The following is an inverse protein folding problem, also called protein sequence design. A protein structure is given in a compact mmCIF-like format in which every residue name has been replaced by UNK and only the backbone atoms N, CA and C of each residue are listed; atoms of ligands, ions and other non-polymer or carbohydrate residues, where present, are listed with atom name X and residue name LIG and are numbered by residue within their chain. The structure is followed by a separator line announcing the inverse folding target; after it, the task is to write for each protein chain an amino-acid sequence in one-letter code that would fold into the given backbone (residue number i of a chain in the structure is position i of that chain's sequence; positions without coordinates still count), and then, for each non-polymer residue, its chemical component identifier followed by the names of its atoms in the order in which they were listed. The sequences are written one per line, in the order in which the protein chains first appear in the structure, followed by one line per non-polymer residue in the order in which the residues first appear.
data_IF_855324832724
#
_entry.id   IF_855324832724
#
_cell.length_a   1.000
_cell.length_b   1.000
_cell.length_c   1.000
_cell.angle_alpha   90.00
_cell.angle_beta   90.00
_cell.angle_gamma   90.00
#
_symmetry.space_group_name_H-M   'P 1'
#
loop_
_entity.id
_entity.type
_entity.pdbx_description
1 polymer ?
#
# COMPACT_ATOMS: atom_id res chain seq x y z
N UNK A 1 -10.07 25.51 -3.44
CA UNK A 1 -10.09 24.81 -2.18
C UNK A 1 -9.86 23.26 -2.36
N UNK A 2 -8.67 22.26 -1.91
CA UNK A 2 -8.83 20.99 -2.44
C UNK A 2 -10.06 20.33 -1.57
N UNK A 3 -10.97 19.45 -2.01
CA UNK A 3 -11.88 18.74 -1.51
C UNK A 3 -10.98 17.48 -0.98
N UNK A 4 -11.15 17.61 -0.03
CA UNK A 4 -10.43 16.35 0.98
C UNK A 4 -10.77 15.15 0.36
N UNK A 5 -9.90 14.41 -0.15
CA UNK A 5 -10.27 12.67 -0.43
C UNK A 5 -11.08 12.53 0.77
N UNK A 6 -12.36 12.28 0.94
CA UNK A 6 -13.04 11.59 2.24
C UNK A 6 -13.13 9.83 1.70
N UNK A 7 -13.04 9.73 2.68
CA UNK A 7 -13.73 7.47 2.61
C UNK A 7 -14.38 7.94 2.06
N UNK A 8 -15.74 8.37 2.18
CA UNK A 8 -16.79 7.98 0.99
C UNK A 8 -16.61 8.60 -0.40
N UNK A 9 -15.23 9.33 -0.89
CA UNK A 9 -15.30 9.08 -2.14
C UNK A 9 -14.42 7.96 -2.69
N UNK A 10 -13.56 7.58 -1.94
CA UNK A 10 -12.86 6.40 -1.94
C UNK A 10 -13.54 5.38 -1.98
N UNK A 11 -14.03 5.00 -1.28
CA UNK A 11 -15.34 3.75 -1.84
C UNK A 11 -16.54 4.13 -2.96
N UNK A 12 -16.84 5.24 -3.22
CA UNK A 12 -17.56 5.57 -4.43
C UNK A 12 -17.05 5.79 -5.54
N UNK A 13 -16.22 6.05 -5.76
CA UNK A 13 -15.35 6.45 -6.98
C UNK A 13 -13.89 5.98 -7.43
N UNK A 14 -12.80 5.91 -6.43
CA UNK A 14 -11.71 5.58 -6.78
C UNK A 14 -11.62 4.03 -6.30
N UNK A 15 -12.74 3.19 -5.66
CA UNK A 15 -12.38 1.94 -5.76
C UNK A 15 -13.62 1.00 -6.39
N UNK A 16 -14.62 1.27 -6.20
CA UNK A 16 -16.11 1.47 -7.88
C UNK A 16 -15.58 0.66 -8.81
N UNK A 17 -14.73 1.59 -9.34
CA UNK A 17 -14.05 1.42 -11.45
C UNK A 17 -12.45 0.64 -10.60
N UNK A 18 -12.16 -0.76 -11.37
CA UNK A 18 -11.33 -1.82 -11.63
C UNK A 18 -10.09 -0.88 -12.14
N UNK A 19 -10.74 -0.20 -13.13
CA UNK A 19 -9.76 -0.17 -14.48
C UNK A 19 -8.80 1.06 -13.55
N UNK A 20 -8.80 1.77 -13.07
CA UNK A 20 -7.69 3.33 -12.60
C UNK A 20 -7.00 2.40 -11.55
N UNK A 21 -7.45 1.14 -10.61
CA UNK A 21 -6.62 0.64 -9.88
C UNK A 21 -5.70 -0.32 -10.54
N UNK A 22 -6.40 -1.04 -11.86
CA UNK A 22 -5.42 -1.98 -12.69
C UNK A 22 -4.75 -1.22 -12.91
N UNK A 23 -4.52 0.06 -13.95
CA UNK A 23 -3.87 0.81 -13.99
C UNK A 23 -2.15 1.13 -13.12
N UNK A 24 -3.12 1.40 -12.02
CA UNK A 24 -1.99 1.56 -10.98
C UNK A 24 -0.65 0.23 -10.69
N UNK A 25 -1.74 -0.74 -10.92
CA UNK A 25 -1.06 -1.81 -10.19
C UNK A 25 0.05 -2.28 -11.96
N UNK A 26 -0.58 -2.18 -12.96
CA UNK A 26 0.04 -2.57 -14.10
C UNK A 26 1.74 -1.76 -14.14
N UNK A 27 1.69 -0.74 -13.92
CA UNK A 27 3.23 -0.28 -13.79
C UNK A 27 4.66 -0.90 -12.94
N UNK A 28 4.14 -1.84 -12.15
CA UNK A 28 4.83 -2.42 -11.27
C UNK A 28 5.06 -3.61 -11.98
N UNK A 29 4.97 -4.03 -13.31
CA UNK A 29 5.63 -5.38 -14.32
C UNK A 29 6.77 -4.43 -14.83
N UNK A 30 7.02 -3.33 -14.87
CA UNK A 30 8.41 -2.91 -15.19
C UNK A 30 9.46 -2.90 -13.97
N UNK A 31 9.21 -3.74 -12.92
CA UNK A 31 10.13 -3.39 -11.74
C UNK A 31 11.61 -4.44 -12.62
N UNK A 32 12.67 -3.78 -11.63
CA UNK A 32 14.03 -4.80 -12.63
C UNK A 32 14.16 -5.41 -11.16
N UNK A 33 13.67 -5.51 -9.87
CA UNK A 33 14.03 -6.41 -9.09
C UNK A 33 13.05 -7.82 -9.18
N UNK A 34 13.95 -8.94 -8.93
CA UNK A 34 13.43 -10.23 -9.07
C UNK A 34 13.14 -10.32 -8.26
N UNK A 35 12.53 -10.15 -6.78
CA UNK A 35 11.48 -10.59 -5.90
C UNK A 35 10.53 -9.24 -6.27
N UNK A 36 9.11 -9.28 -5.85
CA UNK A 36 8.22 -8.37 -6.29
C UNK A 36 8.03 -8.00 -4.17
N UNK A 37 7.57 -6.69 -4.23
CA UNK A 37 7.59 -5.90 -2.83
C UNK A 37 7.11 -6.73 -1.82
N UNK A 38 5.69 -7.26 -2.29
CA UNK A 38 5.13 -8.53 -1.43
C UNK A 38 5.67 -9.32 -0.92
N UNK A 39 6.27 -10.29 -1.55
CA UNK A 39 7.55 -11.36 -1.48
C UNK A 39 8.58 -10.64 -0.47
N UNK A 40 9.20 -9.13 -0.72
CA UNK A 40 9.78 -8.75 -0.08
C UNK A 40 9.30 -8.31 1.08
N UNK A 41 8.48 -8.16 1.77
CA UNK A 41 8.04 -7.76 3.29
C UNK A 41 8.18 -9.06 3.52
N UNK A 42 7.46 -10.10 2.93
CA UNK A 42 7.84 -11.38 3.97
C UNK A 42 9.16 -11.90 4.25
N UNK A 43 9.83 -12.01 3.40
CA UNK A 43 11.20 -11.98 4.04
C UNK A 43 11.84 -11.64 5.24
N UNK A 44 11.10 -10.15 5.41
CA UNK A 44 11.69 -9.19 6.41
C UNK A 44 10.86 -9.57 7.53
N UNK A 45 10.42 -10.70 8.09
CA UNK A 45 9.88 -11.26 9.03
C UNK A 45 10.69 -12.32 9.76
N UNK A 46 10.39 -11.96 10.82
CA UNK A 46 11.18 -13.32 11.93
C UNK A 46 9.92 -14.10 12.64
N UNK A 47 9.81 -15.25 11.73
CA UNK A 47 8.74 -16.24 12.16
C UNK A 47 9.05 -17.22 13.07
N UNK A 48 10.48 -17.30 13.64
CA UNK A 48 10.97 -18.45 13.97
C UNK A 48 10.22 -18.51 15.93
N UNK A 49 9.94 -17.35 16.34
CA UNK A 49 9.29 -17.33 17.72
C UNK A 49 8.07 -17.98 17.65
N UNK A 50 7.52 -18.20 16.79
CA UNK A 50 5.81 -19.36 16.20
C UNK A 50 5.92 -20.20 16.10
N UNK A 51 6.80 -21.30 16.16
CA UNK A 51 7.39 -22.38 15.50
C UNK A 51 6.45 -23.45 16.22
N UNK A 52 5.66 -24.32 16.12
CA UNK A 52 4.73 -25.55 16.35
C UNK A 52 3.12 -24.53 16.91
N UNK A 53 2.80 -23.41 17.05
CA UNK A 53 1.63 -22.41 17.23
C UNK A 53 1.07 -22.23 16.50
N UNK A 54 -0.28 -21.91 16.63
CA UNK A 54 -1.02 -21.31 16.08
C UNK A 54 -0.60 -20.05 15.95
N UNK A 55 -0.28 -19.04 15.05
CA UNK A 55 -0.18 -17.35 14.90
C UNK A 55 -1.80 -17.02 14.60
N UNK A 56 -1.89 -15.78 15.30
CA UNK A 56 -3.65 -15.24 15.17
C UNK A 56 -2.75 -14.08 14.13
N UNK A 57 -3.44 -13.43 13.44
CA UNK A 57 -3.47 -12.76 12.43
C UNK A 57 -4.17 -11.59 12.31
N UNK A 58 -3.83 -10.34 11.95
CA UNK A 58 -5.15 -9.57 11.86
C UNK A 58 -4.76 -8.42 10.74
N UNK A 59 -5.12 -8.34 9.94
CA UNK A 59 -4.82 -7.87 8.55
C UNK A 59 -5.72 -6.80 8.22
N UNK A 60 -5.53 -5.41 8.61
CA UNK A 60 -6.08 -4.14 8.33
C UNK A 60 -5.70 -3.67 7.01
N UNK A 61 -6.91 -3.63 6.45
CA UNK A 61 -7.00 -2.84 5.24
C UNK A 61 -6.41 -4.05 3.58
N UNK A 62 -6.86 -4.90 3.88
CA UNK A 62 -6.41 -6.53 3.27
C UNK A 62 -6.13 -6.13 1.92
N UNK A 63 -6.76 -5.28 1.12
CA UNK A 63 -7.42 -4.75 -0.07
C UNK A 63 -7.78 -5.94 -0.98
N UNK A 64 -6.91 -6.40 -1.38
CA UNK A 64 -7.55 -7.09 -2.96
C UNK A 64 -7.02 -8.55 -2.40
N UNK A 65 -5.82 -8.57 -1.37
CA UNK A 65 -5.63 -10.01 -1.26
C UNK A 65 -4.01 -10.25 -1.58
N UNK A 66 -3.31 -9.56 -2.19
CA UNK A 66 -2.38 -9.67 -3.40
C UNK A 66 -0.95 -10.15 -2.48
N UNK A 67 -1.03 -9.69 -1.02
CA UNK A 67 0.20 -9.98 -0.02
C UNK A 67 0.09 -11.50 0.21
N UNK A 68 -0.89 -11.93 0.68
CA UNK A 68 -1.12 -13.02 0.62
C UNK A 68 -1.25 -14.38 -0.12
N UNK A 69 -1.82 -13.57 -1.24
CA UNK A 69 -1.78 -14.72 -2.91
C UNK A 69 0.09 -14.75 -3.28
N UNK A 70 0.42 -14.21 -3.30
CA UNK A 70 2.02 -13.88 -3.46
C UNK A 70 2.80 -14.79 -2.57
N UNK A 71 2.58 -15.03 -1.46
CA UNK A 71 3.19 -15.80 -0.47
C UNK A 71 2.66 -16.39 0.34
N UNK A 72 1.74 -17.30 -0.72
CA UNK A 72 0.59 -18.41 -0.12
C UNK A 72 1.84 -19.55 0.74
N UNK A 73 2.20 -20.39 -0.79
CA UNK A 73 3.05 -21.21 -0.50
C UNK A 73 4.07 -20.97 0.90
N UNK A 74 4.50 -20.14 1.26
CA UNK A 74 5.79 -19.56 2.54
C UNK A 74 4.15 -19.88 3.83
N UNK A 75 3.30 -19.31 3.81
CA UNK A 75 2.12 -19.35 4.72
C UNK A 75 1.79 -20.10 5.10
N UNK A 76 1.87 -21.17 3.89
CA UNK A 76 0.97 -22.58 4.22
C UNK A 76 2.12 -23.08 5.10
N UNK A 77 3.42 -23.00 5.57
CA UNK A 77 4.28 -23.57 6.05
C UNK A 77 3.68 -23.37 8.05
N UNK A 78 2.97 -22.62 8.33
CA UNK A 78 2.59 -22.12 9.73
C UNK A 78 1.22 -22.18 10.04
N UNK A 79 0.73 -22.56 11.47
CA UNK A 79 -0.81 -22.45 11.30
C UNK A 79 -1.27 -21.53 11.69
N UNK A 80 -2.15 -20.74 10.61
CA UNK A 80 -2.77 -19.64 10.94
C UNK A 80 -4.24 -20.04 11.17
N UNK A 81 -4.59 -18.71 12.37
CA UNK A 81 -5.69 -18.18 12.32
C UNK A 81 -6.11 -16.58 12.03
N UNK A 82 -6.15 -16.19 10.46
CA UNK A 82 -6.47 -14.69 10.05
C UNK A 82 -7.34 -14.38 10.33
N UNK A 83 -7.87 -12.67 10.76
CA UNK A 83 -8.83 -12.06 10.64
C UNK A 83 -8.49 -11.18 9.30
N UNK A 84 -9.24 -11.03 8.10
CA UNK A 84 -8.81 -9.73 6.86
C UNK A 84 -9.60 -8.84 7.21
N UNK A 85 -9.63 -7.77 7.47
CA UNK A 85 -10.64 -6.40 7.12
C UNK A 85 -9.88 -5.68 6.08
N UNK A 86 -10.90 -5.07 5.61
CA UNK A 86 -11.49 -3.13 4.97
C UNK A 86 -12.29 -3.00 4.88
N UNK A 87 -12.40 -1.77 5.00
CA UNK A 87 -13.48 -0.57 5.29
C UNK A 87 -14.10 -0.72 3.87
N UNK A 88 -13.72 -1.19 2.89
CA UNK A 88 -14.62 -1.43 1.42
C UNK A 88 -15.17 -3.30 1.44
N UNK A 89 -16.17 -3.22 1.76
CA UNK A 89 -17.20 -4.66 1.87
C UNK A 89 -16.61 -5.58 -0.10
N UNK A 90 -16.61 -4.75 -1.41
CA UNK A 90 -16.36 -5.29 -2.58
C UNK A 90 -14.65 -5.84 -2.16
N UNK A 91 -13.77 -4.95 -1.59
CA UNK A 91 -11.89 -5.63 -0.94
C UNK A 91 -12.38 -6.96 -0.47
N UNK A 92 -12.67 -6.71 0.61
CA UNK A 92 -13.22 -8.08 1.17
C UNK A 92 -13.51 -9.49 0.43
N UNK A 93 -14.55 -9.12 -0.43
CA UNK A 93 -15.22 -10.05 -1.34
C UNK A 93 -13.73 -10.60 -1.64
N UNK A 94 -13.09 -9.63 -2.58
CA UNK A 94 -11.92 -10.34 -3.63
C UNK A 94 -10.72 -10.49 -2.70
N UNK A 95 -10.33 -9.94 -1.29
CA UNK A 95 -9.50 -11.13 -0.48
C UNK A 95 -10.25 -12.12 -0.12
N UNK A 96 -11.60 -12.59 -0.18
CA UNK A 96 -12.03 -13.98 -0.01
C UNK A 96 -11.45 -14.74 -1.06
N UNK A 97 -11.85 -14.22 -2.25
CA UNK A 97 -11.32 -15.07 -4.03
C UNK A 97 -9.78 -15.02 -3.40
N UNK A 98 -9.12 -14.35 -3.57
CA UNK A 98 -7.46 -14.32 -3.89
C UNK A 98 -6.51 -14.67 -2.50
N UNK A 99 -7.31 -15.80 -1.48
CA UNK A 99 -6.74 -16.25 -0.17
C UNK A 99 -7.64 -17.47 -0.17
N UNK A 100 -8.59 -17.78 -0.97
CA UNK A 100 -8.91 -19.52 -1.27
C UNK A 100 -8.00 -20.53 -0.79
N UNK A 101 -6.60 -20.33 -1.89
CA UNK A 101 -6.21 -21.38 -1.29
C UNK A 101 -4.77 -21.34 -0.14
N UNK A 102 -5.00 -20.59 0.66
CA UNK A 102 -4.20 -20.29 1.77
C UNK A 102 -4.68 -21.25 2.54
N UNK A 103 -4.03 -22.38 3.34
CA UNK A 103 -4.27 -23.35 4.37
C UNK A 103 -4.07 -22.61 6.06
N UNK A 104 -5.68 -22.16 5.85
CA UNK A 104 -5.60 -21.03 7.50
C UNK A 104 -7.08 -21.30 7.76
N UNK A 105 -7.45 -20.80 9.39
CA UNK A 105 -8.71 -20.12 9.60
C UNK A 105 -8.80 -18.89 9.33
N UNK A 106 -10.08 -18.93 8.46
CA UNK A 106 -10.28 -17.42 7.87
C UNK A 106 -11.16 -16.65 8.37
N UNK A 107 -11.16 -15.45 8.71
CA UNK A 107 -12.47 -14.29 9.18
C UNK A 107 -12.21 -13.29 7.83
N UNK A 108 -13.46 -12.77 7.54
CA UNK A 108 -13.48 -11.66 6.78
C UNK A 108 -14.53 -10.96 7.55
N UNK A 109 -13.79 -9.61 7.77
CA UNK A 109 -14.90 -8.37 7.90
C UNK A 109 -14.62 -7.37 7.57
N UNK A 110 -15.38 -6.27 7.81
CA UNK A 110 -15.84 -5.04 7.22
C UNK A 110 -15.56 -4.45 8.72
N UNK A 111 -13.94 -3.32 8.61
CA UNK A 111 -13.34 -2.72 9.57
C UNK A 111 -12.51 -1.28 9.23
N UNK A 112 -12.59 -0.52 10.21
CA UNK A 112 -11.93 0.63 9.82
C UNK A 112 -10.50 0.84 10.94
N UNK A 113 -9.45 0.67 10.54
CA UNK A 113 -8.17 1.35 11.31
C UNK A 113 -8.51 1.81 12.66
N UNK A 114 -9.62 2.72 12.70
CA UNK A 114 -9.47 3.76 13.60
C UNK A 114 -10.66 3.14 14.43
N UNK A 115 -11.31 1.99 14.31
CA UNK A 115 -12.11 1.36 15.43
C UNK A 115 -11.73 -0.34 15.04
N UNK A 116 -11.25 -0.36 16.14
CA UNK A 116 -10.26 -2.18 16.55
C UNK A 116 -10.58 -2.09 17.92
N UNK A 117 -11.66 -1.53 18.49
CA UNK A 117 -11.38 -2.20 20.37
C UNK A 117 -11.73 -3.40 20.56
N UNK A 118 -13.00 -3.99 19.47
CA UNK A 118 -13.25 -5.46 19.55
C UNK A 118 -12.52 -6.52 19.15
N UNK A 119 -10.72 -6.00 18.85
CA UNK A 119 -9.49 -6.68 18.21
C UNK A 119 -8.34 -6.72 19.47
N UNK A 120 -8.60 -5.87 20.50
CA UNK A 120 -7.95 -5.35 21.34
C UNK A 120 -7.05 -6.73 22.13
N UNK A 121 -5.50 -7.09 22.57
CA UNK A 121 -4.70 -7.87 22.87
C UNK A 121 -5.02 -9.27 22.28
N UNK A 122 -5.33 -9.56 20.80
CA UNK A 122 -5.91 -11.02 20.79
C UNK A 122 -4.73 -11.40 19.10
N UNK A 123 -3.82 -10.42 19.18
CA UNK A 123 -3.42 -10.85 17.65
C UNK A 123 -1.76 -11.41 17.93
N UNK A 124 -1.09 -12.25 17.55
CA UNK A 124 0.99 -12.07 17.31
C UNK A 124 1.20 -10.77 16.08
N UNK A 125 0.65 -11.15 15.23
CA UNK A 125 0.82 -10.42 14.21
C UNK A 125 -0.34 -9.39 13.83
N UNK A 126 -0.16 -8.37 13.35
CA UNK A 126 -0.90 -7.12 12.59
C UNK A 126 -0.41 -6.34 11.35
N UNK A 127 -0.82 -6.56 10.17
CA UNK A 127 -0.42 -6.00 9.32
C UNK A 127 -1.30 -4.95 9.25
N UNK A 128 -0.68 -4.01 8.39
CA UNK A 128 -1.07 -2.36 7.72
C UNK A 128 -0.22 -1.83 6.77
N UNK A 129 -0.48 -2.34 5.85
CA UNK A 129 0.27 -2.08 4.40
C UNK A 129 -0.71 -1.08 3.01
N UNK A 130 0.06 -0.17 3.27
CA UNK A 130 -0.78 0.86 2.38
C UNK A 130 -1.79 1.28 3.06
N UNK A 131 -2.34 1.66 4.37
CA UNK A 131 -3.53 1.91 4.99
C UNK A 131 -3.47 3.30 5.23
N UNK A 132 -2.39 3.79 6.39
CA UNK A 132 -2.54 4.75 7.25
C UNK A 132 -2.80 5.89 6.76
N UNK A 133 -2.31 6.11 5.26
CA UNK A 133 -3.16 7.22 5.02
C UNK A 133 -4.04 7.61 4.41
N UNK A 134 -5.06 6.84 4.73
CA UNK A 134 -6.61 6.65 5.16
C UNK A 134 -7.05 7.28 6.15
N UNK A 135 -6.23 7.27 7.06
CA UNK A 135 -6.97 6.95 8.24
C UNK A 135 -7.01 8.43 8.43
N UNK A 136 -8.18 9.38 9.06
CA UNK A 136 -7.82 10.97 9.39
C UNK A 136 -7.19 10.90 10.57
N UNK A 137 -7.83 10.20 11.93
CA UNK A 137 -6.63 10.40 13.05
C UNK A 137 -5.35 9.89 13.13
N UNK A 138 -4.27 9.96 12.78
CA UNK A 138 -2.73 8.77 12.64
C UNK A 138 -2.86 7.99 13.84
N UNK A 139 -2.96 9.31 14.82
CA UNK A 139 -2.97 8.66 16.22
C UNK A 139 -3.58 7.44 16.75
N UNK A 140 -4.41 8.11 16.64
CA UNK A 140 -5.68 6.92 16.97
C UNK A 140 -5.54 5.86 16.32
N UNK A 141 -5.02 5.71 14.81
CA UNK A 141 -5.12 4.40 14.30
C UNK A 141 -3.59 3.53 14.84
N UNK A 142 -2.61 4.16 15.10
CA UNK A 142 -1.31 3.86 15.09
C UNK A 142 -1.42 2.67 16.86
N UNK A 143 -2.33 3.48 17.69
CA UNK A 143 -2.81 3.30 18.71
C UNK A 143 -3.34 2.20 19.30
N UNK A 144 -4.81 1.99 17.27
CA UNK A 144 -5.81 1.36 18.16
C UNK A 144 -4.49 -0.35 17.41
N UNK A 145 -3.68 -0.55 16.71
CA UNK A 145 -2.69 -1.72 16.04
C UNK A 145 -1.62 -1.69 17.19
N UNK A 146 -1.06 -1.01 18.04
CA UNK A 146 -0.48 -1.44 18.98
C UNK A 146 -1.49 -2.46 20.06
N UNK A 147 -2.55 -1.88 20.36
CA UNK A 147 -3.63 -2.52 21.51
C UNK A 147 -4.48 -3.92 20.97
N UNK A 148 -4.40 -3.94 19.67
CA UNK A 148 -4.50 -5.58 18.65
C UNK A 148 -3.25 -6.36 19.25
N UNK A 149 -2.04 -5.74 19.02
CA UNK A 149 -1.09 -6.92 19.35
C UNK A 149 -1.24 -7.51 20.47
N UNK A 150 -1.12 -9.05 21.29
CA UNK A 150 -0.88 -9.44 22.84
C UNK A 150 0.03 -9.09 23.47
N UNK A 151 0.91 -9.69 24.60
CA UNK A 151 1.79 -9.57 25.54
C UNK A 151 2.81 -10.90 24.60
N UNK A 152 3.12 -11.33 23.70
CA UNK A 152 3.79 -12.20 23.64
C UNK A 152 4.82 -11.74 22.91
N UNK A 153 6.36 -11.53 23.31
CA UNK A 153 7.28 -11.01 22.96
C UNK A 153 7.88 -11.19 21.54
N UNK A 154 7.47 -11.59 20.63
CA UNK A 154 7.57 -12.41 19.00
C UNK A 154 6.43 -11.52 18.46
N UNK A 155 5.34 -11.10 19.21
CA UNK A 155 3.98 -10.21 18.87
C UNK A 155 4.70 -8.61 17.87
N UNK A 156 4.30 -8.81 16.60
CA UNK A 156 4.72 -7.48 16.09
C UNK A 156 3.72 -6.62 15.30
N UNK A 157 3.75 -5.76 14.68
CA UNK A 157 2.77 -5.35 13.62
C UNK A 157 3.65 -4.67 12.27
N UNK A 158 3.19 -5.41 11.57
CA UNK A 158 3.68 -4.96 10.05
C UNK A 158 3.24 -3.32 9.10
N UNK A 159 3.74 -2.55 9.31
CA UNK A 159 3.22 -1.45 8.63
C UNK A 159 4.26 -0.83 7.51
N UNK A 160 3.51 -0.51 6.50
CA UNK A 160 4.41 0.24 5.01
C UNK A 160 3.62 0.91 4.87
N UNK A 161 4.32 2.20 4.45
CA UNK A 161 3.71 3.11 3.13
C UNK A 161 4.94 3.60 2.52
N UNK A 162 4.73 4.89 1.49
CA UNK A 162 5.87 4.90 0.82
C UNK A 162 6.31 6.41 0.95
N UNK A 163 7.58 6.83 0.79
CA UNK A 163 8.07 7.88 1.04
C UNK A 163 7.81 9.08 0.30
N UNK A 164 8.14 10.05 0.56
CA UNK A 164 7.90 11.54 -0.69
C UNK A 164 8.37 11.58 -1.62
N UNK A 165 9.72 10.64 -1.77
CA UNK A 165 10.41 11.06 -2.83
C UNK A 165 9.40 9.63 -4.03
N UNK A 166 8.46 8.71 -3.32
CA UNK A 166 8.10 7.38 -3.66
C UNK A 166 7.34 7.90 -5.22
N UNK A 167 8.06 8.00 -6.40
CA UNK A 167 7.29 8.10 -8.03
C UNK A 167 7.08 9.37 -8.22
N UNK A 168 7.90 10.35 -7.57
CA UNK A 168 7.96 11.71 -7.55
C UNK A 168 8.36 12.35 -9.13
N UNK A 169 9.13 11.52 -9.52
CA UNK A 169 9.52 12.42 -10.84
C UNK A 169 7.84 12.45 -11.91
N UNK A 170 7.24 11.19 -11.84
CA UNK A 170 5.79 11.37 -12.71
C UNK A 170 5.49 12.19 -12.48
N UNK A 171 5.06 12.80 -11.02
CA UNK A 171 4.24 13.59 -10.92
C UNK A 171 4.55 15.56 -11.19
N UNK A 172 6.07 15.24 -10.84
CA UNK A 172 6.84 16.91 -11.31
C UNK A 172 6.64 17.24 -12.16
N UNK A 173 7.09 16.09 -13.50
CA UNK A 173 6.44 15.97 -14.68
C UNK A 173 5.09 16.76 -14.84
N UNK A 174 4.19 16.20 -14.36
CA UNK A 174 2.94 16.44 -14.52
C UNK A 174 2.48 18.36 -14.11
N UNK A 175 3.27 18.14 -13.13
CA UNK A 175 2.78 19.77 -12.68
C UNK A 175 3.63 20.62 -13.38
N UNK A 176 4.85 20.21 -13.84
CA UNK A 176 5.64 21.29 -14.84
C UNK A 176 4.99 21.76 -16.12
N UNK A 177 3.71 20.41 -16.48
CA UNK A 177 3.13 20.65 -17.82
C UNK A 177 2.12 21.60 -17.49
N UNK A 178 0.97 21.33 -16.73
CA UNK A 178 0.10 21.94 -16.51
C UNK A 178 -0.25 21.98 -14.46
N UNK A 179 -0.50 23.58 -14.35
CA UNK A 179 -0.65 24.12 -13.05
C UNK A 179 -2.10 23.01 -12.18
N UNK A 180 -2.89 22.62 -13.47
CA UNK A 180 -4.03 21.82 -12.74
C UNK A 180 -3.50 20.67 -12.29
N UNK A 181 -2.35 20.38 -12.58
CA UNK A 181 -1.98 18.49 -12.06
C UNK A 181 -1.76 18.23 -10.38
N UNK A 182 -2.32 17.60 -9.89
CA UNK A 182 -2.62 17.10 -8.37
C UNK A 182 -1.04 17.64 -8.31
N UNK A 183 -0.79 18.46 -6.64
CA UNK A 183 0.19 19.00 -5.97
C UNK A 183 0.17 17.78 -4.46
N UNK A 184 -0.97 17.51 -4.38
CA UNK A 184 -0.82 16.33 -3.26
C UNK A 184 -1.45 15.08 -4.05
N UNK A 185 -0.78 14.22 -3.10
CA UNK A 185 -0.58 12.74 -3.32
C UNK A 185 -1.90 12.03 -1.93
N UNK A 186 -2.40 11.42 -2.34
CA UNK A 186 -3.27 10.92 -1.06
C UNK A 186 -1.85 10.37 -0.10
N UNK A 187 -1.44 9.78 -0.68
CA UNK A 187 0.02 9.09 -0.15
C UNK A 187 0.67 10.11 1.01
N UNK A 188 0.97 11.39 0.66
CA UNK A 188 1.64 12.25 1.19
C UNK A 188 1.45 12.59 2.77
N UNK A 189 -0.28 12.46 3.16
CA UNK A 189 -0.85 12.17 4.26
C UNK A 189 -0.16 11.50 5.17
N UNK A 190 0.33 10.35 4.86
CA UNK A 190 1.27 9.41 5.73
C UNK A 190 2.75 8.88 5.36
N UNK A 191 3.44 9.73 4.65
CA UNK A 191 4.49 9.36 4.68
C UNK A 191 5.95 8.76 4.84
N UNK A 192 7.06 7.92 4.81
CA UNK A 192 8.05 7.65 5.61
C UNK A 192 8.52 8.44 6.36
N UNK A 193 8.54 9.96 5.84
CA UNK A 193 8.92 11.05 7.03
C UNK A 193 7.45 11.27 8.09
N UNK A 194 6.48 11.39 7.76
CA UNK A 194 5.78 11.32 8.95
C UNK A 194 5.65 10.08 9.56
N UNK A 195 5.61 8.64 9.65
CA UNK A 195 5.71 7.36 10.31
C UNK A 195 7.02 7.56 10.60
N UNK A 196 8.32 7.96 11.19
CA UNK A 196 9.83 7.76 11.21
C UNK A 196 9.26 8.71 13.07
N UNK A 197 8.29 9.71 12.09
CA UNK A 197 8.03 10.86 13.81
C UNK A 197 6.96 9.88 14.23
N UNK A 198 5.79 10.14 13.91
CA UNK A 198 4.49 9.59 14.36
C UNK A 198 5.00 7.97 14.94
N UNK A 199 5.63 7.22 14.47
CA UNK A 199 5.81 5.72 14.87
C UNK A 199 6.31 5.68 16.20
N UNK A 200 7.48 6.57 16.81
CA UNK A 200 8.21 6.70 18.00
C UNK A 200 7.02 6.83 19.00
N UNK A 201 6.28 7.43 19.18
CA UNK A 201 5.24 7.77 20.45
C UNK A 201 4.27 6.41 20.69
N UNK A 202 4.23 5.50 19.59
CA UNK A 202 3.38 4.58 19.85
C UNK A 202 4.29 2.70 19.82
N UNK A 203 5.07 2.70 19.28
CA UNK A 203 6.12 1.53 18.93
C UNK A 203 7.22 1.34 19.29
N UNK A 204 8.05 0.78 19.64
CA UNK A 204 9.70 0.39 18.82
C UNK A 204 9.81 -0.55 17.70
N UNK A 205 10.55 0.07 17.07
CA UNK A 205 10.26 -0.08 15.67
C UNK A 205 11.85 0.10 14.86
N UNK A 206 11.48 -1.28 13.56
CA UNK A 206 12.63 -1.35 13.30
C UNK A 206 12.43 -0.52 11.79
N UNK A 207 13.53 -0.06 10.84
CA UNK A 207 12.73 0.31 9.67
C UNK A 207 13.30 -0.30 8.49
N UNK A 208 13.01 -1.05 7.50
CA UNK A 208 13.56 -1.65 6.15
C UNK A 208 12.98 -0.49 5.41
N UNK A 209 13.78 -0.50 3.77
CA UNK A 209 13.51 0.02 2.73
C UNK A 209 13.40 -0.74 2.06
N UNK A 210 12.49 -0.49 0.75
CA UNK A 210 12.72 -1.18 -0.68
C UNK A 210 12.88 -0.21 -1.69
N UNK A 211 14.25 -0.09 -1.95
CA UNK A 211 14.18 1.19 -3.40
C UNK A 211 14.43 0.35 -4.81
N UNK A 212 13.40 0.47 -5.46
CA UNK A 212 12.95 -0.13 -6.51
C UNK A 212 13.02 0.66 -7.76
N UNK A 213 13.97 0.41 -9.36
CA UNK A 213 13.16 1.23 -10.75
C UNK A 213 12.15 0.64 -10.84
N UNK A 214 11.58 0.84 -11.96
CA UNK A 214 11.13 0.47 -12.52
C UNK A 214 11.48 1.48 -14.08
N UNK A 215 11.59 0.40 -15.08
CA UNK A 215 12.20 0.56 -16.31
C UNK A 215 10.46 0.98 -17.01
N UNK A 216 10.35 1.79 -17.46
CA UNK A 216 9.24 1.74 -18.26
C UNK A 216 9.26 1.85 -19.86
N UNK A 217 8.52 0.66 -20.61
CA UNK A 217 9.08 0.63 -21.93
C UNK A 217 7.39 0.20 -23.08
N UNK A 218 6.84 1.08 -22.09
CA UNK A 218 5.09 1.46 -22.71
C UNK A 218 4.01 2.37 -22.19
N UNK A 219 4.71 3.02 -23.01
CA UNK A 219 3.97 4.93 -23.01
C UNK A 219 2.50 4.50 -22.28
N UNK A 220 1.68 3.82 -23.39
CA UNK A 220 -0.08 3.46 -22.87
C UNK A 220 -0.25 3.30 -21.33
N UNK A 221 0.52 2.23 -20.67
CA UNK A 221 1.10 1.95 -19.39
C UNK A 221 1.11 3.44 -18.09
N UNK A 222 2.24 4.08 -18.64
CA UNK A 222 2.42 5.77 -18.19
C UNK A 222 1.09 6.56 -17.81
N UNK A 223 1.07 6.76 -19.35
CA UNK A 223 -0.20 7.24 -19.43
C UNK A 223 -1.51 6.97 -18.23
N UNK A 224 -1.67 5.71 -18.66
CA UNK A 224 -2.97 4.89 -17.70
C UNK A 224 -2.55 5.29 -15.95
N UNK A 225 -1.75 5.12 -15.62
CA UNK A 225 -0.71 5.28 -14.31
C UNK A 225 -1.23 6.72 -14.25
N UNK A 226 -0.95 7.78 -15.05
CA UNK A 226 -0.88 9.49 -14.71
C UNK A 226 -2.53 9.51 -14.78
N UNK A 227 -2.90 8.99 -15.78
CA UNK A 227 -4.54 9.25 -15.53
C UNK A 227 -5.11 9.09 -14.35
N UNK A 228 -4.83 7.98 -13.69
CA UNK A 228 -5.65 7.20 -13.04
C UNK A 228 -5.13 8.13 -11.47
N UNK A 229 -4.36 9.78 -11.46
CA UNK A 229 -4.12 10.08 -10.43
C UNK A 229 -5.09 11.40 -10.85
N UNK A 230 -5.74 11.68 -12.07
CA UNK A 230 -6.07 12.90 -12.13
C UNK A 230 -7.65 12.44 -12.14
N UNK A 231 -7.99 11.63 -13.17
CA UNK A 231 -9.60 11.57 -14.16
C UNK A 231 -10.57 10.96 -13.03
N UNK A 232 -10.45 10.08 -12.09
CA UNK A 232 -10.76 10.32 -10.98
C UNK A 232 -11.31 11.77 -10.57
N UNK A 233 -10.85 12.48 -10.03
CA UNK A 233 -10.39 13.80 -9.29
C UNK A 233 -11.54 14.97 -10.27
N UNK A 234 -11.94 14.40 -11.55
CA UNK A 234 -12.51 15.26 -12.07
C UNK A 234 -11.44 16.28 -12.76
N UNK A 235 -10.52 16.37 -12.51
CA UNK A 235 -9.08 17.54 -13.05
C UNK A 235 -9.10 17.57 -14.34
N UNK A 236 -9.44 18.56 -14.96
CA UNK A 236 -9.43 18.91 -16.33
C UNK A 236 -7.71 19.75 -16.72
N UNK A 237 -7.26 18.97 -17.68
CA UNK A 237 -5.76 19.12 -18.05
C UNK A 237 -5.98 19.91 -19.33
N UNK A 238 -4.52 20.92 -19.38
CA UNK A 238 -4.44 21.84 -20.74
C UNK A 238 -4.64 20.28 -22.07
N UNK A 239 -5.05 20.89 -22.80
CA UNK A 239 -5.23 19.85 -24.25
C UNK A 239 -4.46 19.05 -24.39
N UNK A 240 -2.98 19.47 -24.89
CA UNK A 240 -1.56 18.89 -25.32
C UNK A 240 -1.48 18.16 -23.89
N UNK A 241 -1.56 18.44 -22.89
CA UNK A 241 -0.96 17.58 -21.92
C UNK A 241 -0.05 16.46 -22.48
N UNK A 242 -1.06 15.64 -22.67
CA UNK A 242 -0.04 14.16 -22.35
C UNK A 242 0.91 14.01 -23.80
N UNK A 243 0.37 14.70 -24.78
CA UNK A 243 1.18 14.82 -25.88
C UNK A 243 2.81 15.95 -25.58
N UNK A 244 2.55 16.26 -24.94
CA UNK A 244 3.36 16.78 -24.30
C UNK A 244 4.83 16.13 -23.33
N UNK A 245 3.87 15.38 -22.37
CA UNK A 245 4.13 14.20 -21.50
C UNK A 245 5.38 13.18 -22.30
N UNK A 246 4.72 12.63 -23.00
CA UNK A 246 4.65 11.63 -24.03
C UNK A 246 6.36 12.13 -25.03
N UNK A 247 6.34 13.46 -25.26
CA UNK A 247 7.84 14.21 -25.58
C UNK A 247 8.62 13.56 -24.80
N UNK A 248 8.48 13.87 -23.55
CA UNK A 248 9.52 13.90 -22.49
C UNK A 248 10.03 12.02 -22.91
N UNK A 249 8.75 11.38 -22.34
CA UNK A 249 8.77 9.71 -22.02
C UNK A 249 9.38 9.66 -23.48
N UNK A 250 9.24 9.86 -24.40
CA UNK A 250 9.92 9.55 -25.78
C UNK A 250 11.45 10.00 -25.63
N UNK A 251 11.57 10.94 -25.20
CA UNK A 251 12.98 11.50 -25.27
C UNK A 251 14.61 10.78 -24.12
N UNK A 252 13.33 10.74 -23.16
CA UNK A 252 14.01 9.65 -22.35
C UNK A 252 14.40 8.07 -22.63
N UNK A 253 13.33 7.78 -23.43
CA UNK A 253 13.36 6.15 -23.90
C UNK A 253 14.28 5.91 -25.15
N UNK A 254 14.11 7.16 -25.83
CA UNK A 254 15.87 7.63 -26.85
C UNK A 254 16.91 7.28 -26.36
N UNK A 255 17.29 8.08 -24.96
CA UNK A 255 18.43 8.25 -24.48
C UNK A 255 19.01 6.77 -23.73
N UNK A 256 18.01 6.01 -22.91
CA UNK A 256 18.32 4.98 -22.19
C UNK A 256 17.67 3.84 -22.36
N UNK A 257 16.24 3.59 -23.57
CA UNK A 257 15.84 2.20 -23.69
C UNK A 257 14.55 2.21 -22.53
N UNK A 258 14.25 3.30 -22.00
CA UNK A 258 13.04 3.45 -21.27
C UNK A 258 13.05 4.91 -20.47
N UNK A 259 11.80 4.90 -19.87
CA UNK A 259 11.61 5.71 -18.95
C UNK A 259 11.62 5.42 -17.11
N UNK A 260 12.43 6.19 -17.09
CA UNK A 260 12.94 5.46 -15.29
C UNK A 260 11.78 5.54 -14.26
N UNK A 261 11.50 5.32 -13.74
CA UNK A 261 10.95 5.53 -11.57
C UNK A 261 11.17 5.10 -11.08
N UNK A 262 12.14 6.08 -9.62
CA UNK A 262 12.40 5.30 -8.72
C UNK A 262 11.00 5.12 -8.07
N UNK A 263 10.55 4.15 -7.15
CA UNK A 263 9.81 4.07 -6.27
C UNK A 263 10.98 4.01 -4.67
N UNK A 264 10.20 4.23 -3.35
CA UNK A 264 10.89 4.14 -2.17
C UNK A 264 9.68 3.79 -1.16
N UNK A 265 9.81 2.61 -0.56
CA UNK A 265 8.65 2.20 0.19
C UNK A 265 9.43 1.54 1.50
N UNK A 266 9.34 2.30 2.81
CA UNK A 266 9.84 2.09 3.92
C UNK A 266 8.30 0.61 4.51
N UNK A 267 9.68 -0.49 5.27
CA UNK A 267 8.44 -1.29 5.82
C UNK A 267 9.34 -1.11 7.25
N UNK A 268 7.93 -0.84 8.24
CA UNK A 268 8.27 -1.15 9.74
C UNK A 268 7.62 -2.27 10.00
N UNK A 269 8.60 -2.91 10.92
CA UNK A 269 8.40 -3.95 11.78
C UNK A 269 7.95 -3.68 13.64
N UNK A 270 7.41 -3.05 13.77
CA UNK A 270 7.25 -2.79 15.33
C UNK A 270 6.22 -3.30 16.40
N UNK A 271 7.00 -3.25 17.44
CA UNK A 271 6.61 -3.81 18.58
C UNK A 271 6.60 -3.00 20.12
N UNK A 272 5.55 -3.37 21.14
CA UNK A 272 4.79 -3.13 21.80
C UNK A 272 6.00 -2.05 23.00
#
# INVERSE_FOLDING_TARGET
MSEEISKEYLKEKQYKSTQYLEARIKIHQFTKNKIGFHEWIFNQYDLNGFKDQEIKVLDIGCGTGVFWKKNAEKFNKYKLDIVFTDFSEAMVEKEKLNTSELAAKKRYEVADVENLEKFKGQFDIVLCHNVLYHAEDKNKALKNLNECLNNNENSFCSITTNSEKHMLNVYQIGRDLDKNFPTDRIIDSFTEEVADELLKNHFKSEKKVEEEELRVTDWEILKGFVASGVEPRGIELVSDFYDNYKKIYDQEFKQNGFFKIIKRSPLYICKK
#
